data_IF_208081381449
#
_entry.id   IF_208081381449
#
_cell.length_a   1.000
_cell.length_b   1.000
_cell.length_c   1.000
_cell.angle_alpha   90.00
_cell.angle_beta   90.00
_cell.angle_gamma   90.00
#
_symmetry.space_group_name_H-M   'P 1'
#
loop_
_entity.id
_entity.type
_entity.pdbx_description
1 polymer ?
#
# COMPACT_ATOMS: atom_id res chain seq x y z
N UNK A 1 45.75 -49.04 -19.85
CA UNK A 1 44.48 -48.73 -19.92
C UNK A 1 43.40 -47.90 -18.79
N UNK A 2 43.92 -46.44 -18.40
CA UNK A 2 42.93 -45.88 -17.69
C UNK A 2 41.70 -45.63 -18.20
N UNK A 3 41.73 -45.56 -19.05
CA UNK A 3 40.58 -44.54 -20.12
C UNK A 3 38.96 -44.98 -20.09
N UNK A 4 38.95 -46.38 -20.03
CA UNK A 4 37.53 -47.07 -19.84
C UNK A 4 36.83 -46.75 -18.60
N UNK A 5 37.64 -47.27 -17.62
CA UNK A 5 36.64 -47.21 -16.26
C UNK A 5 36.22 -45.67 -15.79
N UNK A 6 37.14 -44.68 -15.88
CA UNK A 6 36.69 -43.21 -15.88
C UNK A 6 35.79 -42.82 -16.44
N UNK A 7 35.60 -43.33 -17.85
CA UNK A 7 34.16 -42.84 -19.03
C UNK A 7 33.47 -43.21 -17.99
N UNK A 8 33.30 -44.65 -17.52
CA UNK A 8 32.13 -45.19 -17.11
C UNK A 8 31.32 -44.09 -15.93
N UNK A 9 32.86 -44.06 -14.99
CA UNK A 9 32.71 -43.27 -13.94
C UNK A 9 31.49 -42.08 -14.36
N UNK A 10 32.40 -41.05 -15.14
CA UNK A 10 31.88 -39.69 -15.71
C UNK A 10 30.56 -40.11 -16.38
N UNK A 11 29.91 -41.25 -17.60
CA UNK A 11 28.46 -41.34 -17.49
C UNK A 11 27.54 -41.63 -16.20
N UNK A 12 28.25 -42.20 -15.29
CA UNK A 12 27.08 -42.97 -13.94
C UNK A 12 27.14 -41.22 -13.27
N UNK A 13 28.00 -40.55 -12.90
CA UNK A 13 27.85 -39.18 -12.50
C UNK A 13 26.89 -38.55 -13.41
N UNK A 14 27.08 -37.92 -14.61
CA UNK A 14 26.00 -37.13 -15.50
C UNK A 14 24.89 -37.89 -15.06
N UNK A 15 24.46 -39.34 -15.39
CA UNK A 15 23.52 -39.87 -15.15
C UNK A 15 23.08 -39.51 -13.92
N UNK A 16 23.53 -39.48 -12.55
CA UNK A 16 22.83 -39.47 -11.20
C UNK A 16 22.53 -38.06 -10.78
N UNK A 17 23.06 -37.15 -12.07
CA UNK A 17 23.13 -35.65 -12.02
C UNK A 17 21.60 -35.22 -12.73
N UNK A 18 21.39 -35.79 -13.15
CA UNK A 18 20.08 -35.76 -14.70
C UNK A 18 19.09 -36.19 -13.74
N UNK A 19 18.96 -37.27 -13.21
CA UNK A 19 18.07 -38.09 -12.52
C UNK A 19 17.45 -37.38 -11.14
N UNK A 20 18.80 -36.25 -10.03
CA UNK A 20 18.44 -35.93 -9.30
C UNK A 20 17.88 -34.35 -9.51
N UNK A 21 18.22 -33.41 -10.97
CA UNK A 21 17.50 -32.74 -11.38
C UNK A 21 16.30 -32.87 -11.87
N UNK A 22 15.78 -34.03 -12.66
CA UNK A 22 14.92 -34.38 -12.91
C UNK A 22 13.43 -34.26 -11.44
N UNK A 23 14.05 -35.24 -10.46
CA UNK A 23 13.77 -35.27 -9.35
C UNK A 23 13.24 -34.09 -8.60
N UNK A 24 14.17 -33.11 -8.28
CA UNK A 24 14.08 -31.83 -8.12
C UNK A 24 13.01 -30.83 -8.51
N UNK A 25 13.04 -31.32 -9.96
CA UNK A 25 11.83 -30.52 -10.85
C UNK A 25 10.92 -30.59 -10.56
N UNK A 26 10.75 -31.80 -10.38
CA UNK A 26 8.45 -32.45 -10.11
C UNK A 26 8.50 -32.36 -8.54
N UNK A 27 9.66 -32.17 -7.67
CA UNK A 27 9.04 -31.81 -6.58
C UNK A 27 9.15 -30.36 -5.85
N UNK A 28 9.47 -29.58 -6.29
CA UNK A 28 9.69 -28.48 -6.33
C UNK A 28 8.76 -27.18 -7.51
N UNK A 29 8.75 -27.60 -8.49
CA UNK A 29 8.03 -26.60 -9.82
C UNK A 29 6.71 -27.06 -9.10
N UNK A 30 5.40 -27.74 -8.68
CA UNK A 30 4.26 -27.37 -8.27
C UNK A 30 4.25 -25.96 -6.73
N UNK A 31 5.75 -25.93 -6.45
CA UNK A 31 5.35 -24.58 -5.33
C UNK A 31 5.66 -23.97 -6.39
N UNK A 32 6.46 -23.45 -6.88
CA UNK A 32 6.42 -22.11 -7.66
C UNK A 32 5.39 -21.92 -8.69
N UNK A 33 4.75 -22.95 -9.67
CA UNK A 33 3.21 -22.50 -9.85
C UNK A 33 2.06 -22.05 -9.17
N UNK A 34 1.87 -22.61 -7.66
CA UNK A 34 1.11 -22.31 -6.67
C UNK A 34 1.51 -20.82 -6.52
N UNK A 35 2.42 -20.64 -6.35
CA UNK A 35 2.94 -19.44 -5.58
C UNK A 35 2.84 -18.02 -6.97
N UNK A 36 3.07 -19.04 -8.11
CA UNK A 36 2.89 -17.61 -9.30
C UNK A 36 1.76 -17.39 -9.11
N UNK A 37 0.89 -18.43 -9.07
CA UNK A 37 -0.69 -17.85 -9.90
C UNK A 37 -1.43 -17.08 -8.21
N UNK A 38 -0.69 -17.17 -6.96
CA UNK A 38 -1.53 -16.39 -5.85
C UNK A 38 -1.07 -15.40 -6.02
N UNK A 39 0.67 -15.50 -6.21
CA UNK A 39 1.05 -13.83 -6.79
C UNK A 39 0.39 -13.24 -7.74
N UNK A 40 0.08 -14.09 -8.93
CA UNK A 40 -1.62 -12.77 -10.06
C UNK A 40 -2.18 -12.58 -8.98
N UNK A 41 -2.96 -13.34 -8.28
CA UNK A 41 -4.17 -12.66 -7.85
C UNK A 41 -3.97 -11.46 -6.40
N UNK A 42 -2.85 -11.58 -6.30
CA UNK A 42 -2.15 -11.19 -4.55
C UNK A 42 -1.98 -9.63 -5.17
N UNK A 43 -1.09 -9.30 -6.62
CA UNK A 43 -1.16 -8.09 -7.23
C UNK A 43 -2.15 -7.47 -7.84
N UNK A 44 -3.75 -7.85 -8.11
CA UNK A 44 -4.65 -7.40 -8.71
C UNK A 44 -5.44 -6.95 -7.62
N UNK A 45 -5.27 -7.73 -6.32
CA UNK A 45 -5.59 -7.28 -5.43
C UNK A 45 -5.21 -5.82 -4.47
N UNK A 46 -3.55 -5.78 -4.86
CA UNK A 46 -3.00 -4.47 -4.13
C UNK A 46 -2.91 -3.39 -4.71
N UNK A 47 -3.83 -3.57 -6.27
CA UNK A 47 -3.50 -2.53 -7.08
C UNK A 47 -4.68 -2.07 -6.98
N UNK A 48 -5.52 -2.34 -5.76
CA UNK A 48 -7.24 -2.91 -6.07
C UNK A 48 -8.28 -2.64 -7.09
N UNK A 49 -7.79 -3.83 -7.58
CA UNK A 49 -8.48 -4.12 -8.88
C UNK A 49 -10.03 -4.75 -8.07
N UNK A 50 -11.05 -4.70 -8.39
CA UNK A 50 -12.09 -5.54 -8.04
C UNK A 50 -11.86 -7.51 -8.81
N UNK A 51 -11.80 -7.80 -7.63
CA UNK A 51 -12.08 -9.24 -7.90
C UNK A 51 -13.33 -9.83 -7.12
N UNK A 52 -13.52 -10.71 -7.84
CA UNK A 52 -15.07 -11.50 -7.18
C UNK A 52 -14.96 -12.65 -6.78
N UNK A 53 -15.60 -13.26 -5.58
CA UNK A 53 -15.32 -14.50 -5.11
C UNK A 53 -15.64 -15.74 -6.00
N UNK A 54 -16.16 -15.34 -7.35
CA UNK A 54 -16.16 -16.72 -8.33
C UNK A 54 -14.65 -16.70 -8.37
N UNK A 55 -14.12 -15.77 -9.13
CA UNK A 55 -12.64 -15.88 -9.58
C UNK A 55 -11.72 -16.12 -8.55
N UNK A 56 -11.92 -15.85 -7.57
CA UNK A 56 -11.21 -16.34 -6.44
C UNK A 56 -11.24 -18.01 -5.61
N UNK A 57 -12.46 -18.49 -5.62
CA UNK A 57 -13.35 -19.70 -5.30
C UNK A 57 -12.36 -21.01 -6.49
N UNK A 58 -11.81 -20.78 -7.56
CA UNK A 58 -10.68 -21.06 -8.63
C UNK A 58 -9.33 -21.45 -7.95
N UNK A 59 -9.01 -20.52 -6.54
CA UNK A 59 -7.52 -20.54 -6.01
C UNK A 59 -8.07 -21.35 -4.38
N UNK A 60 -9.04 -22.29 -4.45
CA UNK A 60 -9.60 -22.57 -3.19
C UNK A 60 -9.20 -23.74 -2.63
N UNK A 61 -8.63 -25.08 -3.61
CA UNK A 61 -7.60 -25.57 -4.10
C UNK A 61 -6.66 -25.19 -3.12
N UNK A 62 -5.57 -24.10 -3.84
CA UNK A 62 -4.31 -23.43 -2.98
C UNK A 62 -4.15 -22.79 -1.85
N UNK A 63 -5.54 -22.41 -1.36
CA UNK A 63 -5.71 -21.55 -0.43
C UNK A 63 -5.57 -22.74 0.74
N UNK A 64 -6.19 -24.01 0.34
CA UNK A 64 -6.19 -25.04 1.47
C UNK A 64 -4.71 -25.37 1.69
N UNK A 65 -3.86 -25.87 0.80
CA UNK A 65 -3.12 -26.21 0.87
C UNK A 65 -2.06 -25.21 1.25
N UNK A 66 -1.98 -24.01 1.26
CA UNK A 66 -1.09 -23.31 1.57
C UNK A 66 -1.58 -23.17 3.53
N UNK A 67 -2.35 -23.38 3.91
CA UNK A 67 -3.11 -23.65 5.24
C UNK A 67 -2.47 -25.11 5.89
N UNK A 68 -2.50 -26.01 5.29
CA UNK A 68 -2.60 -27.15 5.88
C UNK A 68 -0.66 -27.25 5.76
N UNK A 69 -0.16 -26.25 5.17
CA UNK A 69 1.62 -26.66 5.20
C UNK A 69 2.14 -26.17 6.26
N UNK A 70 3.04 -26.69 6.79
CA UNK A 70 3.35 -26.34 7.68
C UNK A 70 4.60 -25.66 8.44
N UNK A 71 5.58 -25.80 7.45
CA UNK A 71 6.76 -25.15 6.90
C UNK A 71 6.28 -23.57 6.38
N UNK A 72 7.44 -22.62 6.71
CA UNK A 72 6.53 -21.30 6.95
C UNK A 72 7.37 -20.65 5.59
N UNK A 73 6.27 -20.73 4.50
CA UNK A 73 6.45 -20.45 3.25
C UNK A 73 6.09 -18.60 2.97
N UNK A 74 7.00 -17.61 3.57
CA UNK A 74 6.30 -16.21 3.68
C UNK A 74 5.41 -15.53 2.29
N UNK A 75 6.44 -16.10 1.34
CA UNK A 75 5.70 -15.30 0.23
C UNK A 75 4.50 -16.30 -0.29
N UNK A 76 3.98 -17.65 -0.24
CA UNK A 76 2.52 -18.57 -0.59
C UNK A 76 1.30 -17.52 1.00
N UNK A 77 2.21 -17.67 2.23
CA UNK A 77 0.99 -17.95 3.94
C UNK A 77 0.73 -15.76 3.31
N UNK A 78 1.97 -15.03 2.55
CA UNK A 78 1.65 -13.68 1.99
C UNK A 78 0.49 -13.27 1.09
N UNK A 79 0.55 -14.26 -0.13
CA UNK A 79 -0.36 -14.34 -0.89
C UNK A 79 -1.71 -14.79 -0.50
N UNK A 80 -1.87 -15.77 0.50
CA UNK A 80 -3.06 -16.58 0.57
C UNK A 80 -3.73 -15.53 1.88
N UNK A 81 -2.92 -14.92 2.81
CA UNK A 81 -3.71 -13.15 3.70
C UNK A 81 -4.07 -12.10 2.75
N UNK A 82 -3.48 -12.22 1.51
CA UNK A 82 -4.02 -11.11 0.74
C UNK A 82 -5.29 -11.17 0.21
N UNK A 83 -5.62 -12.67 -0.68
CA UNK A 83 -6.78 -13.34 -1.11
C UNK A 83 -7.61 -13.52 -0.42
N UNK A 84 -7.60 -13.97 1.05
CA UNK A 84 -8.59 -13.81 1.92
C UNK A 84 -8.87 -12.31 2.56
N UNK A 85 -8.43 -11.75 2.53
CA UNK A 85 -8.71 -10.37 2.79
C UNK A 85 -9.48 -9.70 1.93
N UNK A 86 -9.58 -9.72 0.73
CA UNK A 86 -10.60 -9.94 -0.66
C UNK A 86 -11.58 -10.50 -0.29
N UNK A 87 -11.57 -11.89 0.24
CA UNK A 87 -12.89 -12.75 0.45
C UNK A 87 -13.78 -11.73 1.52
N UNK A 88 -12.88 -11.67 2.67
CA UNK A 88 -13.57 -11.28 3.70
C UNK A 88 -14.09 -9.65 3.40
N UNK A 89 -13.30 -8.72 2.53
CA UNK A 89 -13.98 -7.48 2.27
C UNK A 89 -14.99 -8.07 1.35
N UNK A 90 -15.27 -8.96 0.30
CA UNK A 90 -16.68 -9.53 -0.22
C UNK A 90 -17.41 -9.95 0.54
N UNK A 91 -17.03 -10.53 1.46
CA UNK A 91 -18.21 -11.09 2.11
C UNK A 91 -18.96 -9.83 3.06
N UNK A 92 -18.19 -9.27 3.43
CA UNK A 92 -18.58 -7.53 4.64
C UNK A 92 -19.87 -7.13 3.51
N UNK A 93 -19.30 -6.93 2.16
CA UNK A 93 -20.11 -6.16 1.17
C UNK A 93 -21.59 -6.81 0.72
N UNK A 94 -21.39 -8.32 0.64
CA UNK A 94 -22.49 -9.30 0.56
C UNK A 94 -23.28 -9.72 1.86
N UNK A 95 -23.07 -9.58 2.61
CA UNK A 95 -23.46 -9.95 4.48
C UNK A 95 -23.19 -11.31 4.57
N UNK A 96 -22.97 -12.46 3.26
CA UNK A 96 -22.67 -13.54 3.03
C UNK A 96 -21.26 -14.61 3.70
N UNK A 97 -21.56 -15.27 4.62
CA UNK A 97 -20.28 -16.16 5.74
C UNK A 97 -19.26 -14.73 6.23
N UNK A 98 -19.67 -14.07 6.37
CA UNK A 98 -18.87 -12.70 7.16
C UNK A 98 -17.86 -13.44 8.32
N UNK A 99 -18.82 -14.20 9.26
CA UNK A 99 -17.74 -14.83 10.19
C UNK A 99 -16.49 -15.97 9.75
N UNK A 100 -17.35 -16.74 9.31
CA UNK A 100 -16.57 -17.62 8.39
C UNK A 100 -14.91 -17.23 7.90
N UNK A 101 -15.24 -16.36 7.06
CA UNK A 101 -14.07 -15.58 6.02
C UNK A 101 -13.59 -14.50 6.58
N UNK A 102 -13.67 -14.22 7.96
CA UNK A 102 -13.33 -13.31 9.23
C UNK A 102 -12.52 -14.30 9.48
N UNK A 103 -12.74 -15.38 10.24
CA UNK A 103 -11.96 -16.48 10.79
C UNK A 103 -10.43 -16.49 9.67
N UNK A 104 -11.03 -17.24 8.75
CA UNK A 104 -10.39 -17.81 7.84
C UNK A 104 -9.26 -16.64 7.29
N UNK A 105 -9.21 -15.56 7.52
CA UNK A 105 -8.69 -14.09 7.51
C UNK A 105 -7.35 -13.52 8.42
N UNK A 106 -8.10 -14.36 9.88
CA UNK A 106 -7.13 -14.46 10.93
C UNK A 106 -6.18 -14.86 11.25
N UNK A 107 -6.31 -16.47 10.73
CA UNK A 107 -5.66 -17.59 10.98
C UNK A 107 -4.38 -17.48 9.52
N UNK A 108 -4.96 -16.77 8.42
CA UNK A 108 -3.84 -17.22 7.38
C UNK A 108 -2.56 -15.82 7.56
N UNK A 109 -3.55 -14.41 8.27
CA UNK A 109 -2.65 -13.32 8.99
C UNK A 109 -1.94 -13.63 10.00
N UNK A 110 -2.47 -14.26 11.36
CA UNK A 110 -1.64 -14.78 12.31
C UNK A 110 -0.11 -16.04 11.74
N UNK A 111 -0.35 -16.73 10.67
CA UNK A 111 0.28 -17.59 10.12
C UNK A 111 1.31 -16.90 9.43
N UNK A 112 0.80 -15.90 8.62
CA UNK A 112 1.65 -15.41 8.24
C UNK A 112 3.00 -13.88 8.33
N UNK A 113 1.69 -13.61 9.51
CA UNK A 113 3.15 -12.73 10.53
C UNK A 113 3.70 -13.59 11.33
N UNK A 114 3.58 -14.45 11.70
CA UNK A 114 4.54 -15.77 12.47
C UNK A 114 5.62 -16.13 11.30
N UNK A 115 5.44 -16.00 9.94
CA UNK A 115 6.67 -16.72 8.95
C UNK A 115 7.26 -15.04 9.11
N UNK A 116 6.98 -13.99 8.89
CA UNK A 116 7.24 -12.70 8.24
C UNK A 116 6.64 -11.74 9.10
N UNK A 117 7.36 -11.25 10.47
CA UNK A 117 6.47 -10.16 11.11
C UNK A 117 7.28 -8.96 10.81
N UNK A 118 7.79 -8.66 10.15
CA UNK A 118 8.24 -7.71 9.66
C UNK A 118 7.61 -6.49 8.43
N UNK A 119 6.40 -7.61 8.17
CA UNK A 119 5.24 -7.48 6.57
C UNK A 119 4.32 -6.27 7.00
N UNK A 120 4.98 -4.92 7.10
CA UNK A 120 3.52 -3.76 7.38
C UNK A 120 2.18 -3.85 6.85
N UNK A 121 1.89 -4.69 5.54
CA UNK A 121 0.73 -4.65 5.32
C UNK A 121 -0.33 -5.73 5.96
N UNK A 122 0.38 -7.02 6.36
CA UNK A 122 0.24 -7.83 7.31
C UNK A 122 -0.58 -6.97 8.70
N UNK A 123 0.59 -6.08 9.04
CA UNK A 123 -0.24 -5.84 10.50
C UNK A 123 -1.55 -4.58 10.60
N UNK A 124 -0.96 -4.04 9.06
CA UNK A 124 -2.55 -3.48 8.73
C UNK A 124 -3.48 -4.26 8.16
N UNK A 125 -3.87 -5.20 7.81
CA UNK A 125 -4.69 -5.87 7.47
C UNK A 125 -5.32 -6.59 9.02
N UNK A 126 -4.28 -7.15 9.60
CA UNK A 126 -4.83 -7.68 11.17
C UNK A 126 -5.19 -6.04 12.12
N UNK A 127 -5.09 -5.23 11.74
CA UNK A 127 -5.72 -3.43 12.64
C UNK A 127 -7.10 -3.75 11.79
N UNK A 128 -6.97 -3.97 10.56
CA UNK A 128 -8.29 -3.96 9.92
C UNK A 128 -9.37 -4.78 10.55
N UNK A 129 -8.74 -5.92 10.66
CA UNK A 129 -9.96 -7.03 11.11
C UNK A 129 -10.25 -6.91 12.69
N UNK A 130 -9.48 -6.42 13.31
CA UNK A 130 -9.52 -6.69 14.87
C UNK A 130 -10.83 -5.51 14.87
N UNK A 131 -10.52 -4.25 14.37
CA UNK A 131 -11.69 -3.38 14.83
C UNK A 131 -13.06 -3.27 14.18
N UNK A 132 -13.09 -3.97 12.80
CA UNK A 132 -14.31 -4.25 11.77
C UNK A 132 -14.88 -5.64 12.99
N UNK A 133 -14.20 -6.51 13.55
CA UNK A 133 -15.21 -7.54 14.84
C UNK A 133 -14.80 -7.41 16.05
N UNK A 134 -14.06 -6.34 16.92
CA UNK A 134 -14.77 -6.04 17.89
C UNK A 134 -14.42 -4.27 18.25
N UNK A 135 -14.74 -3.52 17.21
CA UNK A 135 -14.72 -2.29 17.23
C UNK A 135 -13.23 -1.61 17.60
N UNK A 136 -13.16 -0.56 17.71
CA UNK A 136 -12.15 0.65 18.13
C UNK A 136 -11.57 0.52 19.67
N UNK A 137 -10.20 0.16 19.76
CA UNK A 137 -9.74 0.21 21.02
C UNK A 137 -8.13 0.35 20.92
N UNK A 138 -7.55 0.52 22.30
CA UNK A 138 -6.19 1.23 22.22
C UNK A 138 -5.08 0.11 21.94
N UNK A 139 -5.74 -1.42 22.04
CA UNK A 139 -4.64 -2.39 21.72
C UNK A 139 -4.56 -2.41 20.47
N UNK A 140 -5.47 -2.26 19.73
CA UNK A 140 -6.03 -2.47 18.13
C UNK A 140 -4.82 -1.22 17.52
N UNK A 141 -4.69 0.07 17.99
CA UNK A 141 -4.00 0.99 17.73
C UNK A 141 -1.72 0.50 17.65
N UNK A 142 -1.56 -0.56 18.61
CA UNK A 142 -0.43 -0.93 18.52
C UNK A 142 -0.01 -1.56 16.69
N UNK A 143 -1.26 -2.22 15.98
CA UNK A 143 -1.24 -2.72 15.36
C UNK A 143 -1.12 -2.24 14.02
N UNK A 144 -1.56 -0.83 14.34
CA UNK A 144 -1.71 0.55 13.39
C UNK A 144 0.01 0.94 13.35
N UNK A 145 0.39 1.00 14.63
CA UNK A 145 2.19 1.53 14.74
C UNK A 145 3.06 0.64 14.20
N UNK A 146 3.14 -0.48 14.36
CA UNK A 146 3.89 -1.63 13.66
C UNK A 146 3.27 -1.70 12.12
N UNK A 147 2.55 -1.26 11.37
CA UNK A 147 2.18 -1.28 10.22
C UNK A 147 3.46 0.27 9.60
N UNK A 148 3.41 1.38 10.45
CA UNK A 148 3.77 2.79 9.94
C UNK A 148 5.21 2.50 10.74
N UNK A 149 5.95 1.32 11.52
CA UNK A 149 6.89 1.50 11.94
C UNK A 149 8.02 0.46 10.53
N UNK A 150 7.36 -0.25 10.61
CA UNK A 150 8.05 -1.13 9.25
C UNK A 150 7.67 -0.94 8.33
N UNK A 151 6.80 0.13 7.50
CA UNK A 151 6.89 0.54 6.42
C UNK A 151 6.37 1.60 6.14
N UNK A 152 7.14 2.37 6.36
CA UNK A 152 6.78 4.01 6.64
C UNK A 152 6.80 4.71 5.09
N UNK A 153 7.24 3.97 4.11
CA UNK A 153 7.17 4.67 2.70
C UNK A 153 7.41 3.38 1.65
N UNK A 154 6.36 2.74 2.16
CA UNK A 154 5.53 1.26 1.17
C UNK A 154 4.68 2.27 0.28
N UNK A 155 4.61 2.45 -0.49
CA UNK A 155 3.71 3.74 -1.51
C UNK A 155 2.51 2.82 -1.99
N UNK A 156 2.02 1.80 -2.00
CA UNK A 156 1.28 0.90 -2.38
C UNK A 156 0.53 -0.05 -1.24
N UNK A 157 0.76 0.31 -0.13
CA UNK A 157 0.11 0.58 1.18
C UNK A 157 -0.37 1.76 1.00
N UNK A 158 0.22 2.59 1.39
CA UNK A 158 -0.13 4.06 1.71
C UNK A 158 -1.78 4.45 1.57
N UNK A 159 -2.25 3.98 0.56
CA UNK A 159 -3.57 4.22 0.06
C UNK A 159 -4.75 3.68 0.66
N UNK A 160 -4.52 2.66 1.42
CA UNK A 160 -5.64 1.87 1.90
C UNK A 160 -5.47 2.26 3.27
N UNK A 161 -4.27 2.22 4.22
CA UNK A 161 -3.35 2.82 5.16
C UNK A 161 -3.63 4.16 5.51
N UNK A 162 -3.84 4.96 4.86
CA UNK A 162 -4.01 6.39 5.06
C UNK A 162 -5.78 6.63 5.00
N UNK A 163 -6.49 6.19 4.01
CA UNK A 163 -8.09 6.16 3.61
C UNK A 163 -8.49 5.54 5.12
N UNK A 164 -8.10 4.46 5.78
CA UNK A 164 -8.77 4.02 6.65
C UNK A 164 -8.28 4.64 8.07
N UNK A 165 -6.70 5.41 8.47
CA UNK A 165 -6.62 6.28 9.84
C UNK A 165 -7.24 7.14 9.02
N UNK A 166 -7.60 7.93 7.94
CA UNK A 166 -8.12 9.27 8.39
C UNK A 166 -9.65 9.22 8.52
N UNK A 167 -10.33 8.14 7.74
CA UNK A 167 -11.38 7.40 8.89
C UNK A 167 -11.64 7.65 9.89
N UNK A 168 -10.64 8.19 11.22
CA UNK A 168 -10.73 7.60 12.52
C UNK A 168 -9.83 8.33 13.24
N UNK A 169 -9.47 9.49 12.35
CA UNK A 169 -8.54 10.25 12.87
C UNK A 169 -8.52 10.70 14.03
N UNK A 170 -9.92 11.50 14.45
CA UNK A 170 -9.69 11.92 15.86
C UNK A 170 -9.80 10.82 16.77
N UNK A 171 -10.07 9.85 16.53
CA UNK A 171 -9.65 8.81 17.52
C UNK A 171 -8.50 8.50 18.20
N UNK A 172 -7.68 8.49 16.66
CA UNK A 172 -6.41 8.40 17.34
C UNK A 172 -5.96 8.99 18.02
N UNK A 173 -4.49 7.88 18.94
CA UNK A 173 -3.47 8.56 19.41
C UNK A 173 -2.33 9.66 18.76
N UNK A 174 -1.72 10.77 19.47
CA UNK A 174 -0.80 11.75 19.03
C UNK A 174 0.13 11.61 18.33
N UNK A 175 0.71 10.01 18.47
CA UNK A 175 1.99 9.80 17.24
C UNK A 175 1.42 9.22 16.22
N UNK A 176 0.04 8.47 16.02
CA UNK A 176 -0.41 7.89 15.04
C UNK A 176 -0.89 9.08 14.16
N UNK A 177 -1.65 9.96 14.30
CA UNK A 177 -1.96 11.62 13.80
C UNK A 177 -1.06 12.10 12.88
N UNK A 178 0.34 12.13 13.99
CA UNK A 178 1.40 12.59 13.63
C UNK A 178 1.87 11.88 12.42
N UNK A 179 2.00 10.62 12.55
CA UNK A 179 2.45 9.49 11.34
C UNK A 179 1.41 9.61 9.89
N UNK A 180 0.10 9.80 10.36
CA UNK A 180 -1.15 9.94 9.23
C UNK A 180 -0.66 11.23 8.26
N UNK A 181 -0.52 12.51 9.10
CA UNK A 181 -0.43 13.87 8.28
C UNK A 181 1.53 13.53 7.73
N UNK A 182 2.24 13.25 8.35
CA UNK A 182 3.61 13.05 7.35
C UNK A 182 3.71 12.11 6.31
N UNK A 183 2.64 11.10 6.30
CA UNK A 183 2.74 9.68 5.54
C UNK A 183 1.64 10.88 4.18
N UNK A 184 0.64 11.54 4.66
CA UNK A 184 0.65 12.60 3.54
C UNK A 184 1.09 13.37 3.33
N UNK A 185 1.99 13.68 4.19
CA UNK A 185 3.24 14.78 3.36
C UNK A 185 4.04 13.91 2.31
N UNK A 186 4.22 13.21 3.16
CA UNK A 186 5.23 12.11 1.94
C UNK A 186 4.72 11.82 0.76
N UNK A 187 3.38 11.59 0.24
CA UNK A 187 2.89 11.32 -1.05
C UNK A 187 2.99 12.20 -1.74
N UNK A 188 2.88 13.76 -1.13
CA UNK A 188 2.73 14.95 -2.41
C UNK A 188 4.09 15.20 -2.41
N UNK A 189 5.00 14.80 -1.60
CA UNK A 189 6.52 14.94 -1.71
C UNK A 189 7.15 13.59 -2.74
N UNK A 190 6.59 13.24 -2.78
CA UNK A 190 7.07 11.72 -4.07
C UNK A 190 5.92 11.59 -5.19
N UNK A 191 5.63 12.95 -5.45
CA UNK A 191 4.42 13.21 -6.70
C UNK A 191 3.34 12.29 -6.64
N UNK A 192 2.90 11.61 -5.88
CA UNK A 192 2.01 10.60 -5.52
C UNK A 192 0.20 11.28 -5.35
N UNK A 193 0.36 12.57 -6.28
CA UNK A 193 -0.38 13.19 -6.36
C UNK A 193 -2.34 12.72 -6.67
N UNK A 194 -2.10 11.57 -7.17
CA UNK A 194 -3.30 11.12 -7.66
C UNK A 194 -4.26 10.96 -6.35
N UNK A 195 -3.53 9.85 -6.12
CA UNK A 195 -3.57 8.94 -4.19
C UNK A 195 -4.11 10.30 -3.29
N UNK A 196 -3.06 11.14 -3.11
CA UNK A 196 -2.94 12.54 -2.27
C UNK A 196 -4.44 13.25 -2.38
N UNK A 197 -4.89 13.75 -3.68
CA UNK A 197 -6.30 14.14 -3.85
C UNK A 197 -6.95 13.46 -3.48
N UNK A 198 -7.40 11.85 -3.57
CA UNK A 198 -8.37 11.12 -3.40
C UNK A 198 -8.09 10.68 -2.13
N UNK A 199 -7.23 10.80 -1.53
CA UNK A 199 -7.32 10.80 0.18
C UNK A 199 -7.95 11.91 0.63
N UNK A 200 -7.62 13.05 0.61
CA UNK A 200 -8.24 14.56 0.64
C UNK A 200 -9.53 15.05 0.64
N UNK A 201 -9.49 14.39 -0.75
CA UNK A 201 -11.25 14.66 -1.07
C UNK A 201 -12.04 13.98 -0.36
N UNK A 202 -11.83 12.46 0.14
CA UNK A 202 -12.40 11.27 0.62
C UNK A 202 -11.89 11.99 2.09
N UNK A 203 -11.80 10.69 2.40
CA UNK A 203 -11.60 10.81 4.69
C UNK A 203 -10.92 11.48 4.93
N UNK A 204 -9.93 12.44 4.38
CA UNK A 204 -8.88 12.79 4.87
C UNK A 204 -9.71 14.82 4.72
N UNK A 205 -10.69 15.09 4.08
CA UNK A 205 -11.44 16.16 3.74
C UNK A 205 -11.86 16.96 4.91
N UNK A 206 -12.36 16.14 6.61
CA UNK A 206 -12.85 16.97 7.86
C UNK A 206 -11.40 17.24 8.67
N UNK A 207 -10.03 16.58 7.76
CA UNK A 207 -9.33 17.19 8.75
C UNK A 207 -8.13 17.64 7.43
N UNK A 208 -8.68 18.58 6.90
CA UNK A 208 -7.45 19.18 5.24
C UNK A 208 -6.79 19.91 5.86
N UNK A 209 -6.82 21.04 7.01
CA UNK A 209 -6.66 21.97 7.78
C UNK A 209 -5.10 21.43 8.76
N UNK A 210 -5.27 20.64 9.32
CA UNK A 210 -3.83 19.30 9.88
C UNK A 210 -3.09 18.60 8.47
N UNK A 211 -3.54 18.41 7.62
CA UNK A 211 -3.17 17.47 6.15
C UNK A 211 -2.07 18.91 5.87
N UNK A 212 -2.73 19.96 5.56
CA UNK A 212 -2.35 20.74 4.55
C UNK A 212 -0.87 21.42 5.67
N UNK A 213 -1.34 21.51 6.89
CA UNK A 213 -0.38 22.08 7.98
C UNK A 213 0.54 21.27 7.79
N UNK A 214 1.10 20.12 7.70
CA UNK A 214 1.94 18.96 7.56
C UNK A 214 2.67 18.90 6.11
N UNK A 215 2.30 20.26 5.05
CA UNK A 215 2.71 19.91 3.78
C UNK A 215 3.98 20.97 4.19
N UNK A 216 3.98 21.87 5.30
CA UNK A 216 4.90 22.79 5.52
C UNK A 216 6.56 22.58 5.29
N UNK A 217 7.09 20.90 5.25
CA UNK A 217 8.33 20.64 4.95
C UNK A 217 8.17 20.07 3.86
N UNK A 218 7.06 20.21 2.45
CA UNK A 218 7.20 19.61 1.27
C UNK A 218 7.68 20.64 0.66
N UNK A 219 8.24 20.33 -0.62
CA UNK A 219 8.63 21.41 -2.02
C UNK A 219 8.08 22.29 -2.20
N UNK A 220 7.65 23.61 -2.49
CA UNK A 220 6.59 24.34 -2.58
C UNK A 220 6.09 23.78 -4.29
N UNK A 221 7.04 23.69 -5.12
CA UNK A 221 6.86 23.51 -6.53
C UNK A 221 5.68 21.86 -6.10
N UNK A 222 5.94 20.92 -5.48
CA UNK A 222 4.83 19.92 -5.42
C UNK A 222 3.53 20.34 -4.56
N UNK A 223 3.67 21.38 -3.70
CA UNK A 223 2.34 21.68 -2.99
C UNK A 223 1.55 22.82 -4.22
N UNK A 224 2.28 23.47 -4.81
CA UNK A 224 1.65 23.94 -6.12
C UNK A 224 0.98 23.39 -6.96
N UNK A 225 1.46 22.29 -7.34
CA UNK A 225 0.87 21.19 -8.34
C UNK A 225 -0.64 20.95 -7.60
N UNK A 226 0.04 20.30 -6.47
CA UNK A 226 -1.31 19.46 -6.01
C UNK A 226 -2.67 20.89 -5.43
N UNK A 227 -2.21 21.82 -5.40
CA UNK A 227 -3.36 22.69 -5.23
C UNK A 227 -3.98 22.90 -6.36
N UNK A 228 -2.97 23.30 -7.50
CA UNK A 228 -3.53 23.51 -9.06
C UNK A 228 -4.64 22.31 -8.81
N UNK A 229 -4.13 21.21 -8.87
CA UNK A 229 -4.86 20.07 -10.01
C UNK A 229 -6.31 19.57 -8.97
N UNK A 230 -6.36 20.27 -7.28
CA UNK A 230 -7.36 20.30 -6.71
C UNK A 230 -8.10 21.30 -7.20
N UNK A 231 -7.89 22.45 -7.69
CA UNK A 231 -8.65 23.75 -7.71
C UNK A 231 -8.96 23.21 -9.36
N UNK A 232 -8.35 22.81 -10.50
CA UNK A 232 -8.93 22.26 -11.49
C UNK A 232 -9.79 21.23 -11.21
N UNK A 233 -10.41 19.91 -10.47
CA UNK A 233 -10.98 19.34 -9.93
C UNK A 233 -12.46 20.24 -8.94
N UNK A 234 -12.66 21.54 -9.09
CA UNK A 234 -13.36 21.87 -8.25
C UNK A 234 -13.08 22.34 -6.57
N UNK A 235 -11.82 21.60 -6.02
CA UNK A 235 -11.58 21.80 -4.99
C UNK A 235 -10.71 22.91 -4.36
N UNK A 236 -10.97 24.00 -3.98
CA UNK A 236 -10.45 25.05 -3.27
C UNK A 236 -9.53 24.95 -2.15
N UNK A 237 -8.06 24.39 -2.08
CA UNK A 237 -6.95 24.37 -0.70
C UNK A 237 -7.10 26.22 -0.10
N UNK A 238 -7.31 26.95 -0.92
CA UNK A 238 -7.06 28.28 -0.60
C UNK A 238 -7.77 28.60 0.68
N UNK A 239 -7.56 28.96 1.72
CA UNK A 239 -8.30 29.39 2.82
C UNK A 239 -8.32 30.67 2.57
N UNK A 240 -7.57 31.07 1.78
CA UNK A 240 -8.15 32.85 1.62
C UNK A 240 -9.65 33.28 1.07
N UNK A 241 -10.36 33.47 1.56
CA UNK A 241 -11.56 34.30 0.88
C UNK A 241 -11.78 34.80 -0.63
N UNK A 242 -12.75 34.56 -1.36
CA UNK A 242 -12.56 35.21 -2.74
C UNK A 242 -12.28 36.55 -2.79
N UNK A 243 -12.44 37.55 -1.58
CA UNK A 243 -11.48 38.77 -1.74
C UNK A 243 -10.07 38.70 -1.53
N UNK A 244 -9.81 38.09 -1.01
CA UNK A 244 -7.96 38.16 -0.46
C UNK A 244 -7.42 37.61 -2.01
N UNK A 245 -8.40 36.51 -2.65
CA UNK A 245 -6.99 36.11 -3.97
C UNK A 245 -7.27 36.76 -4.93
N UNK A 246 -8.53 37.63 -5.17
CA UNK A 246 -8.54 38.98 -6.28
C UNK A 246 -7.32 39.71 -5.45
N UNK A 247 -7.22 40.29 -4.20
CA UNK A 247 -6.24 40.90 -3.89
C UNK A 247 -4.80 40.86 -4.45
N UNK A 248 -4.67 39.16 -4.14
CA UNK A 248 -3.20 39.04 -4.44
C UNK A 248 -3.13 39.10 -6.41
N UNK A 249 -4.24 38.61 -6.88
CA UNK A 249 -3.74 38.23 -8.40
C UNK A 249 -3.39 39.67 -8.79
N UNK A 250 -4.36 40.98 -8.23
CA UNK A 250 -3.86 42.06 -8.22
C UNK A 250 -2.46 42.84 -7.80
N UNK A 251 -2.18 42.37 -6.63
CA UNK A 251 -0.82 42.80 -6.20
C UNK A 251 0.08 41.55 -7.14
N UNK A 252 -0.02 40.55 -7.25
CA UNK A 252 0.98 40.28 -8.48
C UNK A 252 1.40 40.56 -10.33
N UNK A 253 -0.30 41.20 -10.85
CA UNK A 253 0.16 41.78 -11.84
C UNK A 253 0.72 43.09 -11.45
N UNK A 254 0.25 43.74 -10.16
CA UNK A 254 0.97 45.12 -10.14
C UNK A 254 2.58 45.59 -10.55
N UNK A 255 3.19 44.38 -9.88
CA UNK A 255 4.48 44.04 -9.98
C UNK A 255 4.86 43.60 -11.13
N UNK A 256 4.03 42.58 -11.83
CA UNK A 256 4.59 42.57 -13.39
C UNK A 256 4.56 43.39 -14.09
N UNK A 257 3.55 44.80 -13.98
CA UNK A 257 3.52 46.03 -14.85
C UNK A 257 4.43 47.24 -14.44
N UNK A 258 4.95 47.08 -13.19
CA UNK A 258 5.76 47.59 -12.93
C UNK A 258 7.57 47.05 -12.94
N UNK A 259 7.48 45.78 -12.64
CA UNK A 259 8.41 45.60 -13.86
C UNK A 259 8.79 45.88 -14.97
N UNK A 260 7.77 45.91 -16.08
CA UNK A 260 7.22 46.33 -17.05
C UNK A 260 7.88 47.78 -18.24
N UNK A 261 7.23 48.68 -16.98
CA UNK A 261 7.41 50.02 -16.90
C UNK A 261 8.99 50.58 -16.41
N UNK A 262 10.13 49.63 -16.13
CA UNK A 262 11.19 50.02 -15.48
C UNK A 262 11.80 50.76 -16.22
N UNK A 263 13.00 51.34 -16.64
CA UNK A 263 13.25 51.80 -17.86
C UNK A 263 14.76 50.43 -18.06
N UNK A 264 15.13 50.40 -19.29
CA UNK A 264 16.04 49.40 -19.60
C UNK A 264 17.52 49.88 -18.81
N UNK A 265 17.84 50.63 -18.88
CA UNK A 265 18.96 50.83 -17.57
C UNK A 265 19.24 50.28 -16.26
N UNK A 266 17.45 49.83 -15.55
CA UNK A 266 17.30 49.54 -14.38
C UNK A 266 17.20 48.12 -14.15
N UNK A 267 17.66 47.18 -15.51
CA UNK A 267 17.08 46.15 -15.57
C UNK A 267 18.76 44.81 -15.33
N UNK A 268 19.76 45.70 -15.62
CA UNK A 268 21.14 45.12 -15.73
C UNK A 268 21.96 45.72 -14.38
N UNK A 269 21.90 45.76 -13.36
CA UNK A 269 22.75 44.96 -12.49
C UNK A 269 22.57 43.63 -11.95
N UNK A 270 23.59 42.88 -12.02
CA UNK A 270 23.41 41.10 -11.19
C UNK A 270 23.19 41.34 -9.70
#
# INVERSE_FOLDING_TARGET
MPGRAAAWLARGLLAAVACSSVAWGTTTLPDFVDQARLDGAKDLILRNVPVSDAELDDLGPLLSRAVAERDCMPAIDRSAAVIRLRRAENALASGEQVDARMGELDEAVRKSLGCAPADPYLWLVLFWLRNTRQGLSDANFDLLRMSYRLGPNEGWIVVKRSAMALTMFDALPADLSSDVVAEFARLVKTELYTEAIDLLKGPGWAHRDKLLAGLAAVPLRNVDILTRTMADIGYDLDRRSPAERRNWQHKSNDRFDELARMPPEARARP
#
